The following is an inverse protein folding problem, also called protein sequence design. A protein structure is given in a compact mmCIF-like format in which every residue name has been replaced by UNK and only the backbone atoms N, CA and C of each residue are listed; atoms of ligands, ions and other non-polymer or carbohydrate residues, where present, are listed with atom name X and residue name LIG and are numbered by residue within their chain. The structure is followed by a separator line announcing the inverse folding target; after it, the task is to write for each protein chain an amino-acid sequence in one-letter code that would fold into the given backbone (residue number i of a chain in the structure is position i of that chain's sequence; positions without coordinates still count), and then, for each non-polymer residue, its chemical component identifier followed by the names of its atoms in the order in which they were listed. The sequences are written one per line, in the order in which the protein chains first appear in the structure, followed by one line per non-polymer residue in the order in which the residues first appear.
data_IF_972621323976
#
_entry.id   IF_972621323976
#
_cell.length_a   1.000
_cell.length_b   1.000
_cell.length_c   1.000
_cell.angle_alpha   90.00
_cell.angle_beta   90.00
_cell.angle_gamma   90.00
#
_symmetry.space_group_name_H-M   'P 1'
#
loop_
_entity.id
_entity.type
_entity.pdbx_description
1 polymer ?
#
# COMPACT_ATOMS: atom_id res chain seq x y z
N UNK A 1 15.28 2.30 -4.58
CA UNK A 1 13.85 2.23 -4.11
C UNK A 1 13.80 3.39 -3.65
N UNK A 2 14.86 4.30 -3.63
CA UNK A 2 13.59 5.64 -3.28
C UNK A 2 12.86 5.76 -3.65
N UNK A 3 11.92 6.80 -3.34
CA UNK A 3 10.80 7.18 -3.56
C UNK A 3 10.44 7.45 -5.02
N UNK A 4 11.64 8.40 -5.55
CA UNK A 4 11.22 8.89 -6.54
C UNK A 4 11.61 7.55 -7.85
N UNK A 5 12.53 6.62 -7.79
CA UNK A 5 12.17 5.47 -8.29
C UNK A 5 11.01 4.86 -7.99
N UNK A 6 9.95 4.64 -7.31
CA UNK A 6 9.00 3.77 -7.25
C UNK A 6 7.93 4.15 -8.28
N UNK A 7 7.90 5.80 -7.47
CA UNK A 7 6.41 6.30 -7.63
C UNK A 7 6.34 7.39 -8.23
N UNK A 8 5.49 7.80 -9.38
CA UNK A 8 5.08 8.83 -9.56
C UNK A 8 4.21 9.79 -8.69
N UNK A 9 4.54 11.00 -7.52
CA UNK A 9 4.29 11.57 -6.67
C UNK A 9 2.64 12.36 -7.27
N UNK A 10 2.65 12.54 -8.45
CA UNK A 10 1.22 13.46 -9.05
C UNK A 10 -0.12 12.46 -8.87
N UNK A 11 0.57 10.79 -8.41
CA UNK A 11 -0.84 9.99 -8.95
C UNK A 11 -1.48 9.76 -6.98
N UNK A 12 -1.03 10.60 -6.04
CA UNK A 12 -1.31 10.24 -4.80
C UNK A 12 -1.95 11.76 -4.10
N UNK A 13 -2.97 11.98 -3.29
CA UNK A 13 -2.92 13.04 -2.17
C UNK A 13 -1.81 12.57 -1.21
N UNK A 14 -1.63 11.96 -1.02
CA UNK A 14 -0.18 11.63 -0.30
C UNK A 14 1.30 12.19 -0.85
N UNK A 15 1.14 13.14 -1.95
CA UNK A 15 2.44 13.65 -2.63
C UNK A 15 3.11 14.24 -1.29
N UNK A 16 2.71 15.79 -0.80
CA UNK A 16 2.98 15.90 -0.15
C UNK A 16 4.04 15.32 1.12
N UNK A 17 3.49 14.33 1.35
CA UNK A 17 3.98 13.50 2.33
C UNK A 17 5.15 12.70 2.05
N UNK A 18 4.80 12.15 0.89
CA UNK A 18 6.29 11.65 -0.04
C UNK A 18 6.87 12.13 -0.26
N UNK A 19 7.12 12.93 -0.74
CA UNK A 19 7.59 14.67 -1.31
C UNK A 19 9.25 14.64 -0.59
N UNK A 20 9.26 14.56 1.22
CA UNK A 20 10.45 14.68 1.84
C UNK A 20 11.02 13.38 1.94
N UNK A 21 9.91 11.96 1.65
CA UNK A 21 10.86 11.06 2.50
C UNK A 21 12.03 10.89 0.75
N UNK A 22 13.33 10.43 2.08
CA UNK A 22 13.95 9.59 0.83
C UNK A 22 13.62 8.04 0.71
N UNK A 23 13.41 7.54 1.49
CA UNK A 23 12.64 6.06 1.51
C UNK A 23 11.30 6.48 1.15
N UNK A 24 10.19 5.18 1.31
CA UNK A 24 8.57 5.57 1.17
C UNK A 24 8.37 4.86 2.57
N UNK A 25 9.23 3.76 3.22
CA UNK A 25 8.69 3.64 4.43
C UNK A 25 8.90 5.11 5.40
N UNK A 26 9.59 5.82 5.50
CA UNK A 26 9.76 7.20 6.19
C UNK A 26 8.42 7.51 6.40
N UNK A 27 7.53 7.91 5.06
CA UNK A 27 6.01 8.27 5.84
C UNK A 27 5.02 7.49 6.27
N UNK A 28 5.11 6.20 6.75
CA UNK A 28 4.53 5.30 7.33
C UNK A 28 3.90 6.18 8.78
N UNK A 29 5.16 6.40 9.58
CA UNK A 29 4.66 7.49 10.83
C UNK A 29 3.62 8.23 11.01
N UNK A 30 4.05 8.68 9.82
CA UNK A 30 3.53 10.43 9.77
C UNK A 30 1.50 10.31 9.30
N UNK A 31 1.39 9.58 8.55
CA UNK A 31 0.37 8.80 7.54
C UNK A 31 -0.89 9.72 8.61
N UNK A 32 -0.89 9.22 9.99
CA UNK A 32 -2.30 10.05 11.02
C UNK A 32 -2.29 10.92 10.95
N UNK A 33 -1.11 11.87 11.48
CA UNK A 33 -0.93 13.16 10.98
C UNK A 33 -1.58 13.89 10.17
N UNK A 34 -0.91 13.71 8.69
CA UNK A 34 -1.06 13.94 7.95
C UNK A 34 -2.38 14.07 7.01
N UNK A 35 -3.50 12.86 7.96
CA UNK A 35 -5.19 12.74 7.33
C UNK A 35 -5.52 13.90 8.59
N UNK A 36 -5.26 14.04 9.42
CA UNK A 36 -5.82 15.05 10.62
C UNK A 36 -5.72 16.65 9.29
N UNK A 37 -4.23 16.41 9.58
CA UNK A 37 -4.17 18.15 8.80
C UNK A 37 -4.81 18.16 7.38
N UNK A 38 -4.75 17.37 6.61
CA UNK A 38 -5.17 17.70 5.28
C UNK A 38 -7.13 16.72 5.30
N UNK A 39 -7.29 16.61 6.01
CA UNK A 39 -8.59 15.55 5.64
C UNK A 39 -10.19 17.17 6.55
N UNK A 40 -9.54 17.98 6.92
CA UNK A 40 -10.55 19.73 7.02
C UNK A 40 -10.43 20.38 6.01
N UNK A 41 -9.13 20.49 5.68
CA UNK A 41 -9.28 21.36 4.04
C UNK A 41 -9.63 20.72 2.83
N UNK A 42 -10.08 19.49 2.75
CA UNK A 42 -10.60 18.71 1.71
C UNK A 42 -11.82 19.80 1.35
N UNK A 43 -12.09 19.87 0.03
CA UNK A 43 -13.26 20.61 -0.23
C UNK A 43 -14.84 19.92 0.60
N UNK A 44 -15.44 20.53 -0.46
CA UNK A 44 -17.72 20.07 0.03
C UNK A 44 -17.66 18.50 -1.10
N UNK A 45 -16.52 18.12 -1.83
CA UNK A 45 -16.81 17.04 -2.72
C UNK A 45 -16.55 15.44 -1.52
N UNK A 46 -15.61 16.08 -0.82
CA UNK A 46 -15.89 15.12 0.50
C UNK A 46 -16.65 15.54 1.82
N UNK A 47 -17.32 13.80 2.47
CA UNK A 47 -17.81 14.69 3.14
C UNK A 47 -17.31 13.50 4.88
N UNK A 48 -17.45 13.82 6.07
CA UNK A 48 -17.34 13.38 6.84
C UNK A 48 -18.01 12.07 7.42
N UNK A 49 -17.46 10.95 7.19
CA UNK A 49 -18.25 9.63 7.77
C UNK A 49 -18.36 9.68 9.34
N UNK A 50 -17.57 10.08 10.06
CA UNK A 50 -17.14 9.60 11.23
C UNK A 50 -16.02 10.94 12.11
N UNK A 51 -15.56 10.08 13.04
CA UNK A 51 -14.41 10.87 13.92
C UNK A 51 -12.82 10.44 12.81
N UNK A 52 -12.25 11.27 12.41
CA UNK A 52 -11.30 11.29 11.19
C UNK A 52 -11.51 10.93 10.18
N UNK A 53 -12.51 10.19 9.76
CA UNK A 53 -13.20 9.94 8.22
C UNK A 53 -13.50 10.62 7.28
N UNK A 54 -13.01 10.78 6.10
CA UNK A 54 -13.21 11.12 5.07
C UNK A 54 -13.43 10.79 3.54
N UNK A 55 -14.64 11.25 3.45
CA UNK A 55 -15.15 9.82 2.15
C UNK A 55 -15.12 10.96 0.82
N UNK A 56 -15.03 10.81 -0.32
CA UNK A 56 -15.65 11.50 -1.45
C UNK A 56 -17.11 11.43 -1.38
N UNK A 57 -17.60 11.94 -2.10
CA UNK A 57 -18.96 12.20 -2.39
C UNK A 57 -19.95 10.99 -3.62
N UNK A 58 -18.32 10.50 -4.72
CA UNK A 58 -18.51 10.06 -5.66
C UNK A 58 -18.05 8.32 -5.36
N UNK A 59 -17.06 8.01 -3.91
CA UNK A 59 -16.76 7.11 -3.79
C UNK A 59 -17.95 6.19 -3.61
N UNK A 60 -17.25 4.84 -3.78
CA UNK A 60 -18.50 3.41 -3.43
C UNK A 60 -17.83 2.77 -2.32
N UNK A 61 -19.06 2.78 -0.99
CA UNK A 61 -18.64 2.43 -0.04
C UNK A 61 -19.82 1.73 0.35
N UNK A 62 -19.69 -0.44 0.51
CA UNK A 62 -19.97 -0.85 0.60
C UNK A 62 -20.96 -0.83 2.32
N UNK A 63 -22.00 -0.86 2.44
CA UNK A 63 -23.16 -0.47 3.82
C UNK A 63 -22.34 -1.62 5.08
N UNK A 64 -21.43 -2.48 4.13
CA UNK A 64 -21.35 -4.16 5.50
C UNK A 64 -19.53 -4.25 5.33
N UNK A 65 -19.06 -2.32 5.06
CA UNK A 65 -17.82 -2.53 4.97
C UNK A 65 -17.64 -1.55 6.53
N UNK A 66 -16.37 -1.91 7.17
CA UNK A 66 -16.07 -0.59 8.16
C UNK A 66 -14.35 0.21 7.67
N UNK A 67 -15.21 1.36 8.40
CA UNK A 67 -14.44 2.05 8.36
C UNK A 67 -13.75 2.54 9.39
N UNK A 68 -12.87 2.53 9.96
CA UNK A 68 -11.42 3.14 11.10
C UNK A 68 -11.28 4.51 10.84
N UNK A 69 -11.27 5.88 11.41
CA UNK A 69 -10.36 6.94 11.32
C UNK A 69 -8.89 6.64 11.71
N UNK A 70 -8.18 7.54 11.56
CA UNK A 70 -8.05 8.31 11.00
C UNK A 70 -7.73 8.10 9.03
N UNK A 71 -8.69 8.03 8.22
CA UNK A 71 -8.45 7.87 7.01
C UNK A 71 -9.43 8.47 5.83
N UNK A 72 -8.64 8.36 4.47
CA UNK A 72 -9.27 9.52 3.60
C UNK A 72 -9.41 8.07 2.46
N UNK A 73 -11.25 8.17 1.72
CA UNK A 73 -11.53 7.30 0.79
C UNK A 73 -11.13 8.62 -0.36
N UNK A 74 -10.39 8.68 -1.22
CA UNK A 74 -10.66 9.73 -2.36
C UNK A 74 -11.50 9.22 -3.93
N UNK A 75 -12.05 9.92 -4.58
CA UNK A 75 -12.73 9.92 -5.87
C UNK A 75 -12.95 9.11 -6.29
N UNK A 76 -14.29 7.80 -6.75
CA UNK A 76 -14.36 7.22 -7.34
C UNK A 76 -13.62 5.71 -7.17
N UNK A 77 -13.15 6.12 -5.55
CA UNK A 77 -12.80 4.90 -5.21
C UNK A 77 -13.73 3.40 -4.52
N UNK A 78 -13.91 2.30 -4.42
CA UNK A 78 -14.71 1.41 -4.17
C UNK A 78 -13.80 0.23 -2.78
N UNK A 79 -14.87 0.95 -1.82
CA UNK A 79 -14.64 0.19 -0.61
C UNK A 79 -15.36 -0.91 -0.39
N UNK A 80 -15.44 -2.31 -0.80
CA UNK A 80 -16.41 -3.51 -1.51
C UNK A 80 -16.85 -4.44 0.17
N UNK A 81 -17.85 -4.82 -0.28
CA UNK A 81 -18.29 -5.92 1.35
C UNK A 81 -17.37 -6.46 2.08
N UNK A 82 -17.76 -5.97 3.34
CA UNK A 82 -16.54 -7.28 4.09
C UNK A 82 -15.32 -6.72 4.30
N UNK A 83 -14.72 -5.47 3.38
CA UNK A 83 -13.95 -4.64 3.64
C UNK A 83 -13.76 -4.13 5.00
N UNK A 84 -12.39 -4.19 5.87
CA UNK A 84 -12.16 -3.72 7.14
C UNK A 84 -10.59 -2.54 6.84
N UNK A 85 -11.16 -1.48 6.71
CA UNK A 85 -10.28 -0.47 7.08
C UNK A 85 -10.39 0.22 8.19
N UNK A 86 -9.30 -0.56 8.91
CA UNK A 86 -9.06 -0.51 10.76
C UNK A 86 -8.37 0.71 10.98
N UNK A 87 -7.32 1.36 10.28
CA UNK A 87 -6.53 2.99 10.87
C UNK A 87 -5.79 3.51 9.88
N UNK A 88 -5.36 4.91 9.67
CA UNK A 88 -4.07 5.05 9.39
C UNK A 88 -4.27 5.01 7.57
N UNK A 89 -5.10 4.88 7.29
CA UNK A 89 -5.24 4.71 5.34
C UNK A 89 -5.58 5.92 4.60
N UNK A 90 -4.47 6.33 4.26
CA UNK A 90 -4.89 6.43 2.40
C UNK A 90 -5.80 6.10 1.24
N UNK A 91 -6.95 6.02 0.66
CA UNK A 91 -7.09 4.90 -0.66
C UNK A 91 -7.21 5.97 -1.62
N UNK A 92 -6.84 6.29 -2.42
CA UNK A 92 -6.52 7.01 -3.47
C UNK A 92 -7.45 6.40 -5.07
N UNK A 93 -7.63 7.45 -5.50
CA UNK A 93 -8.80 7.82 -7.07
C UNK A 93 -9.09 6.56 -7.47
N UNK A 94 -9.74 6.07 -7.71
CA UNK A 94 -9.97 4.93 -7.94
C UNK A 94 -9.96 3.64 -7.82
N UNK A 95 -9.21 3.58 -6.39
CA UNK A 95 -8.18 2.51 -5.81
C UNK A 95 -9.35 1.41 -5.21
N UNK A 96 -9.06 0.40 -5.20
CA UNK A 96 -10.31 -0.67 -4.74
C UNK A 96 -9.75 -1.29 -3.37
N UNK A 97 -10.72 -1.24 -2.83
CA UNK A 97 -10.34 -2.46 -1.60
C UNK A 97 -11.42 -3.18 -1.58
N UNK A 98 -11.18 -4.45 -1.65
CA UNK A 98 -12.08 -5.18 -2.40
C UNK A 98 -12.60 -6.37 -1.00
N UNK A 99 -13.89 -7.18 -1.37
CA UNK A 99 -13.77 -7.89 -0.07
C UNK A 99 -12.80 -8.66 0.64
N UNK A 100 -13.35 -8.60 2.09
CA UNK A 100 -12.40 -9.23 3.63
C UNK A 100 -11.31 -8.89 3.06
N UNK A 101 -10.83 -7.40 2.44
CA UNK A 101 -9.84 -7.02 2.74
C UNK A 101 -9.02 -6.39 4.19
N UNK A 102 -8.41 -6.43 4.96
CA UNK A 102 -8.01 -5.38 5.61
C UNK A 102 -6.95 -4.46 5.54
N UNK A 103 -7.08 -3.29 5.73
CA UNK A 103 -5.92 -2.38 5.69
C UNK A 103 -5.64 -2.09 6.94
N UNK A 104 -4.35 -1.55 7.33
CA UNK A 104 -3.64 -0.98 8.18
C UNK A 104 -2.37 -0.23 8.52
N UNK A 105 -2.37 1.11 8.74
CA UNK A 105 -1.69 1.87 8.35
C UNK A 105 -0.53 1.85 6.88
N UNK A 106 -1.39 2.43 6.11
CA UNK A 106 -1.44 2.65 4.09
C UNK A 106 -1.40 3.24 3.48
N UNK A 107 -1.19 3.46 2.38
CA UNK A 107 -0.96 4.92 1.59
C UNK A 107 -1.11 3.53 0.31
N UNK A 108 -2.48 3.35 -0.31
CA UNK A 108 -3.03 3.56 -1.89
C UNK A 108 -2.74 4.88 -2.76
N UNK A 109 -2.25 4.39 -3.17
CA UNK A 109 -2.05 5.62 -4.79
C UNK A 109 -3.41 5.40 -5.75
N UNK A 110 -3.60 6.04 -6.37
CA UNK A 110 -4.68 5.94 -7.63
C UNK A 110 -4.50 5.08 -8.50
N UNK A 111 -6.10 3.88 -8.07
CA UNK A 111 -6.07 2.94 -9.24
C UNK A 111 -5.46 1.95 -8.56
N UNK A 112 -4.60 1.50 -7.27
CA UNK A 112 -4.33 0.80 -6.72
C UNK A 112 -5.39 -0.12 -6.39
N UNK A 113 -5.05 -1.58 -6.09
CA UNK A 113 -6.04 -2.47 -6.35
C UNK A 113 -5.63 -3.79 -4.70
N UNK A 114 -6.44 -3.70 -4.17
CA UNK A 114 -6.32 -4.81 -3.29
C UNK A 114 -7.66 -5.62 -3.10
N UNK A 115 -8.15 -6.32 -3.98
CA UNK A 115 -9.36 -6.54 -4.59
C UNK A 115 -10.29 -7.78 -3.53
N UNK A 116 -9.47 -8.41 -3.12
CA UNK A 116 -9.47 -10.02 -2.53
C UNK A 116 -9.22 -10.79 -1.11
N UNK A 117 -9.72 -11.00 -0.26
CA UNK A 117 -9.19 -11.46 0.67
C UNK A 117 -7.28 -11.12 1.44
N UNK A 118 -7.31 -9.78 1.26
CA UNK A 118 -5.94 -9.21 0.98
C UNK A 118 -5.56 -9.03 2.84
N UNK A 119 -4.36 -9.12 3.08
CA UNK A 119 -3.76 -8.07 4.24
C UNK A 119 -2.73 -6.88 4.35
N UNK A 120 -2.67 -5.77 3.92
CA UNK A 120 -2.48 -4.56 3.66
C UNK A 120 -1.67 -3.74 4.67
N UNK A 121 -0.35 -4.18 5.51
CA UNK A 121 -0.02 -3.63 7.05
C UNK A 121 1.21 -2.93 6.88
N UNK A 122 1.19 -1.82 7.02
CA UNK A 122 2.28 -0.99 7.20
C UNK A 122 2.95 -0.76 5.46
N UNK A 123 2.32 -0.77 4.91
CA UNK A 123 2.34 -0.88 3.37
C UNK A 123 2.18 0.28 2.31
N UNK A 124 3.17 0.50 1.27
CA UNK A 124 2.37 1.57 0.15
C UNK A 124 2.52 0.67 -0.81
N UNK A 125 1.21 1.06 -1.60
CA UNK A 125 1.13 0.38 -2.99
C UNK A 125 0.67 1.47 -4.00
N UNK A 126 1.86 1.56 -5.04
CA UNK A 126 2.06 2.60 -5.79
C UNK A 126 0.92 2.77 -6.78
N UNK A 127 0.51 3.79 -7.77
CA UNK A 127 -0.26 3.73 -9.05
C UNK A 127 -0.29 2.53 -9.86
N UNK A 128 -1.69 2.17 -9.84
CA UNK A 128 -1.99 1.17 -10.61
C UNK A 128 -1.48 -0.36 -10.06
N UNK A 129 -0.76 -0.29 -9.21
CA UNK A 129 -0.23 -1.58 -8.06
C UNK A 129 -1.52 -2.71 -8.21
N UNK A 130 -1.48 -4.16 -8.25
CA UNK A 130 -2.05 -5.19 -7.89
C UNK A 130 -2.08 -5.58 -7.26
N UNK A 131 -2.91 -6.37 -5.65
CA UNK A 131 -2.79 -7.48 -5.22
C UNK A 131 -3.43 -8.65 -5.84
N UNK A 132 -3.06 -9.53 -5.80
CA UNK A 132 -4.15 -11.12 -6.37
C UNK A 132 -4.25 -11.55 -5.08
N UNK A 133 -5.67 -12.24 -5.68
CA UNK A 133 -6.34 -12.52 -4.11
C UNK A 133 -5.68 -13.74 -2.99
N UNK A 134 -5.81 -13.25 -1.94
CA UNK A 134 -4.53 -14.02 -0.74
C UNK A 134 -3.62 -13.00 -0.64
N UNK A 135 -3.26 -12.29 -1.28
CA UNK A 135 -1.71 -11.87 -1.51
C UNK A 135 -1.86 -10.78 0.02
N UNK A 136 -0.38 -10.86 0.55
CA UNK A 136 -0.49 -10.71 1.94
C UNK A 136 0.97 -9.84 2.03
N UNK A 137 0.77 -8.56 2.99
CA UNK A 137 1.90 -8.38 3.25
C UNK A 137 2.61 -8.02 4.69
N UNK A 138 3.18 -9.30 4.76
CA UNK A 138 3.57 -9.48 6.27
C UNK A 138 4.27 -8.51 6.74
N UNK A 139 4.18 -7.46 7.63
CA UNK A 139 4.53 -6.55 8.63
C UNK A 139 5.42 -6.60 10.13
N UNK A 140 5.67 -7.71 10.33
CA UNK A 140 6.32 -8.31 11.51
C UNK A 140 7.01 -9.19 11.29
N UNK A 141 8.63 -9.40 11.85
CA UNK A 141 9.29 -10.52 11.98
C UNK A 141 8.99 -11.25 13.19
N UNK A 142 9.26 -12.74 13.08
CA UNK A 142 8.77 -13.74 14.40
C UNK A 142 9.66 -13.03 15.52
N UNK A 143 11.07 -12.54 15.61
CA UNK A 143 12.16 -12.37 16.44
C UNK A 143 11.69 -10.82 17.01
N UNK A 144 10.96 -9.76 16.44
CA UNK A 144 10.70 -8.92 17.02
C UNK A 144 11.29 -8.14 16.60
N UNK A 145 12.51 -8.26 16.00
CA UNK A 145 13.48 -6.99 16.00
C UNK A 145 13.38 -6.04 14.52
N UNK A 146 13.94 -5.35 14.70
CA UNK A 146 13.69 -3.89 13.08
C UNK A 146 13.92 -4.97 11.83
N UNK A 147 13.20 -4.30 11.10
CA UNK A 147 13.36 -4.48 9.60
C UNK A 147 14.30 -4.00 9.03
N UNK A 148 14.65 -5.03 8.22
CA UNK A 148 16.18 -4.62 6.88
C UNK A 148 15.40 -5.12 5.96
N UNK A 149 15.59 -3.83 4.60
CA UNK A 149 15.18 -4.40 2.95
C UNK A 149 16.58 -4.80 3.14
N UNK A 150 16.32 -5.85 2.56
CA UNK A 150 17.47 -6.46 2.01
C UNK A 150 17.79 -6.40 0.44
N UNK A 151 18.44 -4.92 0.32
CA UNK A 151 19.23 -4.70 -1.03
C UNK A 151 20.67 -5.21 -1.26
N UNK A 152 21.12 -4.58 -1.71
CA UNK A 152 22.71 -4.12 -2.17
C UNK A 152 23.44 -3.51 -2.04
N UNK A 153 23.88 -2.66 -0.90
CA UNK A 153 23.92 -2.55 0.38
C UNK A 153 22.67 -3.00 1.16
N UNK A 154 22.67 -3.40 2.27
CA UNK A 154 21.01 -3.40 3.21
C UNK A 154 20.54 -2.71 3.73
N UNK A 155 19.61 -1.82 3.73
CA UNK A 155 19.15 -0.59 4.36
C UNK A 155 18.24 -0.86 5.69
N UNK A 156 18.88 -0.51 6.76
CA UNK A 156 18.15 -0.48 7.91
C UNK A 156 16.90 0.77 8.04
N UNK A 157 16.26 0.73 8.23
CA UNK A 157 15.03 0.65 8.15
C UNK A 157 14.55 1.86 9.67
N UNK A 158 15.04 1.45 10.39
CA UNK A 158 14.54 1.88 11.90
C UNK A 158 13.25 1.40 12.35
N UNK A 159 12.65 0.15 11.99
CA UNK A 159 11.36 0.23 11.92
C UNK A 159 10.63 -1.60 12.56
N UNK A 160 10.30 -1.51 13.44
CA UNK A 160 9.71 -2.65 14.08
C UNK A 160 8.56 -3.34 12.92
N UNK A 161 8.15 -2.16 12.64
CA UNK A 161 7.04 -2.80 11.53
C UNK A 161 7.10 -2.16 9.92
N UNK A 162 7.12 -3.13 8.89
CA UNK A 162 7.16 -2.48 7.46
C UNK A 162 6.65 -3.86 7.05
N UNK A 163 5.84 -4.21 6.24
CA UNK A 163 5.22 -4.71 4.72
C UNK A 163 5.77 -4.73 4.08
N UNK A 164 5.45 -4.47 2.89
CA UNK A 164 5.75 -4.22 1.63
C UNK A 164 5.70 -2.47 0.80
N UNK A 165 6.69 -2.28 -0.40
CA UNK A 165 6.39 -1.70 -0.63
C UNK A 165 6.18 -1.10 -2.24
N UNK A 166 5.22 -1.19 -2.80
CA UNK A 166 4.86 -1.73 -4.74
C UNK A 166 5.07 -0.26 -5.22
N UNK A 167 6.15 -0.53 -6.00
CA UNK A 167 6.48 0.47 -7.38
C UNK A 167 5.06 0.72 -8.33
N UNK A 168 5.36 1.93 -8.85
CA UNK A 168 4.03 2.05 -9.75
C UNK A 168 4.03 0.74 -10.84
N UNK A 169 2.80 -0.08 -11.05
CA UNK A 169 2.33 -0.57 -12.03
C UNK A 169 2.64 -2.48 -11.85
N UNK A 170 3.20 -2.16 -10.12
CA UNK A 170 3.84 -3.77 -9.88
C UNK A 170 2.60 -4.71 -9.77
N UNK A 171 2.47 -5.71 -10.21
CA UNK A 171 1.58 -7.51 -10.34
C UNK A 171 1.91 -8.65 -9.06
N UNK A 172 1.12 -8.43 -8.37
CA UNK A 172 1.16 -9.59 -7.22
C UNK A 172 0.53 -10.79 -7.77
N UNK A 173 0.72 -12.14 -7.71
CA UNK A 173 0.14 -13.30 -7.77
C UNK A 173 -0.63 -13.49 -6.87
N UNK A 174 -1.50 -14.49 -7.33
CA UNK A 174 -2.57 -15.07 -5.82
C UNK A 174 -1.92 -15.92 -5.04
N UNK A 175 -2.66 -15.73 -3.70
CA UNK A 175 -1.71 -16.34 -2.54
C UNK A 175 -0.45 -15.94 -2.29
N UNK A 176 0.19 -14.59 -2.47
CA UNK A 176 2.04 -14.69 -2.39
C UNK A 176 1.85 -13.74 -1.08
N UNK A 177 3.04 -14.25 -0.33
CA UNK A 177 3.58 -13.21 0.81
C UNK A 177 4.40 -12.71 0.38
N UNK A 178 4.39 -11.45 1.22
CA UNK A 178 5.73 -10.45 0.63
C UNK A 178 6.04 -10.18 2.11
N UNK A 179 7.10 -10.74 2.28
CA UNK A 179 7.54 -10.69 3.68
C UNK A 179 8.30 -9.09 4.49
N UNK A 180 8.06 -9.04 5.64
CA UNK A 180 8.52 -7.73 6.02
C UNK A 180 10.03 -7.26 5.66
N UNK A 181 9.56 -5.63 4.83
CA UNK A 181 10.76 -5.38 4.44
C UNK A 181 10.88 -5.82 2.82
N UNK A 182 9.71 -6.24 1.90
CA UNK A 182 9.81 -6.37 0.08
C UNK A 182 9.48 -5.12 -0.35
N UNK A 183 10.65 -5.00 -1.35
CA UNK A 183 10.37 -3.85 -1.94
C UNK A 183 9.87 -4.50 -3.43
N UNK A 184 9.28 -4.29 -4.24
CA UNK A 184 8.66 -4.49 -5.36
C UNK A 184 9.04 -3.12 -6.68
N UNK A 185 10.17 -3.22 -7.52
CA UNK A 185 10.48 -2.24 -8.18
C UNK A 185 9.08 -1.95 -9.62
N UNK A 186 8.96 -0.78 -10.07
CA UNK A 186 8.22 -0.26 -10.66
C UNK A 186 7.68 -1.31 -11.97
N UNK A 187 6.37 -1.73 -12.10
CA UNK A 187 5.89 -2.86 -13.43
C UNK A 187 6.73 -3.91 -12.85
N UNK A 188 7.00 -4.47 -11.84
CA UNK A 188 7.49 -6.32 -11.66
C UNK A 188 6.30 -6.86 -11.32
N UNK A 189 6.67 -8.03 -11.56
CA UNK A 189 5.47 -8.80 -11.75
C UNK A 189 5.65 -10.00 -10.44
N UNK A 190 5.40 -10.25 -10.11
CA UNK A 190 5.58 -11.76 -8.99
C UNK A 190 4.53 -13.27 -9.15
N UNK A 191 5.06 -14.04 -9.38
CA UNK A 191 4.15 -15.51 -9.67
C UNK A 191 3.15 -15.74 -8.43
N UNK A 192 2.09 -16.37 -8.29
CA UNK A 192 1.34 -16.68 -7.83
C UNK A 192 1.98 -17.86 -7.25
N UNK A 193 1.62 -18.24 -5.68
CA UNK A 193 2.24 -18.91 -4.52
C UNK A 193 4.13 -18.09 -4.04
N UNK A 194 4.10 -17.39 -4.52
CA UNK A 194 5.71 -17.08 -3.57
C UNK A 194 5.37 -16.15 -3.11
N UNK A 195 6.86 -16.74 -1.92
CA UNK A 195 7.31 -16.14 -0.59
C UNK A 195 8.27 -15.14 -0.97
N UNK A 196 8.23 -13.91 -1.21
CA UNK A 196 8.86 -12.77 -1.52
C UNK A 196 9.56 -12.33 -0.41
N UNK A 197 10.96 -11.93 -0.41
CA UNK A 197 11.76 -11.39 0.73
C UNK A 197 13.00 -10.51 -0.43
N UNK A 198 13.08 -9.13 -0.10
CA UNK A 198 13.95 -8.39 -0.60
C UNK A 198 13.83 -7.73 -1.42
N UNK A 199 14.28 -7.83 -2.11
CA UNK A 199 14.13 -6.63 -3.55
C UNK A 199 13.72 -7.22 -5.09
N UNK A 200 12.75 -6.95 -5.51
CA UNK A 200 12.56 -7.38 -6.91
C UNK A 200 12.51 -6.03 -7.63
N UNK A 201 13.61 -6.69 -8.62
CA UNK A 201 14.13 -5.03 -9.60
C UNK A 201 13.16 -4.60 -10.63
N UNK A 202 13.20 -3.00 -10.97
CA UNK A 202 11.70 -2.88 -12.10
C UNK A 202 11.63 -3.39 -13.07
N UNK A 203 10.41 -3.93 -13.51
CA UNK A 203 10.55 -4.76 -15.14
C UNK A 203 10.92 -5.95 -15.09
N UNK A 204 11.40 -6.60 -13.74
CA UNK A 204 11.00 -7.91 -13.68
C UNK A 204 9.87 -8.68 -13.22
N UNK A 205 10.29 -10.40 -13.36
CA UNK A 205 9.24 -11.26 -12.97
C UNK A 205 9.97 -11.53 -12.13
N UNK A 206 9.30 -12.17 -10.49
CA UNK A 206 9.96 -12.87 -9.69
C UNK A 206 9.17 -14.39 -9.94
N UNK A 207 9.89 -15.18 -10.35
CA UNK A 207 9.01 -16.62 -10.45
C UNK A 207 9.26 -17.41 -8.91
N UNK A 208 10.55 -17.15 -8.58
CA UNK A 208 11.16 -17.79 -7.51
C UNK A 208 12.31 -17.14 -6.79
N UNK A 209 12.78 -17.66 -4.95
CA UNK A 209 13.50 -17.30 -4.74
C UNK A 209 14.72 -17.21 -5.90
N UNK A 210 15.79 -18.03 -6.46
CA UNK A 210 16.52 -17.96 -7.45
C UNK A 210 16.47 -18.00 -9.11
N UNK A 211 15.17 -17.54 -9.17
CA UNK A 211 14.81 -17.09 -10.72
C UNK A 211 13.68 -15.55 -10.73
N UNK A 212 14.96 -14.59 -11.10
CA UNK A 212 14.38 -13.51 -11.05
C UNK A 212 14.80 -13.05 -12.53
N UNK A 213 13.97 -12.76 -13.28
CA UNK A 213 14.22 -12.00 -14.81
C UNK A 213 13.16 -11.30 -15.52
N UNK A 214 14.30 -10.25 -16.58
CA UNK A 214 13.57 -9.14 -17.14
C UNK A 214 12.26 -9.42 -18.26
N UNK A 215 11.35 -8.62 -17.73
CA UNK A 215 10.24 -9.00 -18.57
C UNK A 215 10.62 -8.00 -20.25
N UNK A 216 10.46 -8.98 -20.88
CA UNK A 216 10.30 -9.00 -22.04
C UNK A 216 10.04 -8.56 -22.97
#
# INVERSE_FOLDING_TARGET
MKTSELFDLSRTLAEPLLRVCEYPWEALDDIASFIRTVGPTLGSDFERRGEEIWVARDAIVAPTAFLGGPCIIDHGAEVRHGAYIREKAIVGKGAVVGNSTELKNVILFDRAQAPHYNYVGDSILGYHAHLGAGAITSNLKSDGSNIVVHADPPLATGRRKLGAILGDEAEIGCQCVLNPGTVIGRGARVYPLSSVRGVVPARHIYKSRDEIVPIR
#
